data_IF_010847571930
#
_entry.id   IF_010847571930
#
_cell.length_a   1.000
_cell.length_b   1.000
_cell.length_c   1.000
_cell.angle_alpha   90.00
_cell.angle_beta   90.00
_cell.angle_gamma   90.00
#
_symmetry.space_group_name_H-M   'P 1'
#
loop_
_entity.id
_entity.type
_entity.pdbx_description
1 polymer ?
#
# COMPACT_ATOMS: atom_id res chain seq x y z
N UNK A 1 0.18 -26.96 -12.43
CA UNK A 1 1.43 -26.40 -11.89
C UNK A 1 1.73 -27.45 -10.52
N UNK A 2 2.92 -28.45 -10.15
CA UNK A 2 2.92 -29.11 -9.05
C UNK A 2 3.41 -27.77 -7.94
N UNK A 3 2.80 -27.74 -6.77
CA UNK A 3 2.87 -27.10 -5.57
C UNK A 3 2.35 -25.99 -5.46
N UNK A 4 1.21 -24.98 -6.29
CA UNK A 4 0.49 -23.96 -6.31
C UNK A 4 -0.58 -24.24 -5.04
N UNK A 5 -0.70 -23.51 -4.10
CA UNK A 5 -1.78 -22.90 -3.11
C UNK A 5 -2.92 -23.05 -3.78
N UNK A 6 -3.93 -23.61 -3.02
CA UNK A 6 -5.23 -23.02 -3.34
C UNK A 6 -5.80 -21.96 -3.59
N UNK A 7 -4.96 -20.71 -2.31
CA UNK A 7 -5.63 -19.41 -2.30
C UNK A 7 -4.84 -18.57 -3.67
N UNK A 8 -3.86 -19.04 -3.86
CA UNK A 8 -3.18 -18.58 -5.02
C UNK A 8 -3.34 -18.60 -6.44
N UNK A 9 -3.97 -19.51 -6.88
CA UNK A 9 -4.33 -19.57 -8.42
C UNK A 9 -4.62 -18.65 -8.90
N UNK A 10 -3.88 -17.93 -10.13
CA UNK A 10 -4.14 -16.51 -11.13
C UNK A 10 -5.22 -17.49 -12.01
N UNK A 11 -6.63 -16.60 -11.88
CA UNK A 11 -7.52 -17.23 -12.89
C UNK A 11 -7.91 -16.22 -14.03
N UNK A 12 -8.50 -15.99 -14.38
CA UNK A 12 -9.49 -15.15 -15.50
C UNK A 12 -9.79 -14.09 -15.06
N UNK A 13 -9.94 -13.62 -13.42
CA UNK A 13 -10.25 -12.76 -12.77
C UNK A 13 -9.14 -11.63 -11.98
N UNK A 14 -8.13 -12.58 -12.31
CA UNK A 14 -6.38 -12.15 -11.59
C UNK A 14 -5.95 -11.41 -12.56
N UNK A 15 -5.80 -9.74 -12.01
CA UNK A 15 -4.56 -9.01 -12.42
C UNK A 15 -3.28 -9.21 -11.95
N UNK A 16 -2.36 -8.62 -12.67
CA UNK A 16 -1.29 -8.80 -12.21
C UNK A 16 -0.03 -7.44 -12.55
N UNK A 17 0.72 -7.28 -11.61
CA UNK A 17 1.63 -5.88 -11.57
C UNK A 17 2.39 -6.64 -11.59
N UNK A 18 3.55 -6.50 -12.72
CA UNK A 18 5.28 -7.28 -12.62
C UNK A 18 6.02 -6.17 -11.77
N UNK A 19 6.83 -6.95 -10.87
CA UNK A 19 7.60 -6.58 -9.55
C UNK A 19 8.52 -7.24 -9.33
N UNK A 20 9.45 -7.98 -10.62
CA UNK A 20 10.44 -8.11 -10.94
C UNK A 20 11.70 -7.26 -10.55
N UNK A 21 12.94 -7.18 -9.47
CA UNK A 21 13.74 -5.99 -9.38
C UNK A 21 12.76 -4.77 -8.30
N UNK A 22 11.64 -4.99 -7.95
CA UNK A 22 10.95 -4.09 -6.83
C UNK A 22 10.93 -4.69 -5.72
N UNK A 23 10.78 -3.60 -4.73
CA UNK A 23 10.74 -4.11 -3.10
C UNK A 23 9.55 -3.82 -2.52
N UNK A 24 8.32 -4.29 -2.11
CA UNK A 24 7.45 -4.23 -1.67
C UNK A 24 7.51 -4.25 -0.30
N UNK A 25 6.93 -3.35 -0.03
CA UNK A 25 6.60 -2.69 1.82
C UNK A 25 4.77 -2.74 2.07
N UNK A 26 5.09 -2.80 3.41
CA UNK A 26 3.99 -2.06 4.07
C UNK A 26 3.47 -0.56 4.06
N UNK A 27 2.60 -0.17 3.74
CA UNK A 27 2.27 1.08 3.98
C UNK A 27 2.36 1.80 4.99
N UNK A 28 3.27 3.04 5.07
CA UNK A 28 3.85 3.51 6.25
C UNK A 28 2.40 4.07 7.08
N UNK A 29 2.69 4.29 8.67
CA UNK A 29 1.53 4.57 9.56
C UNK A 29 2.25 5.55 10.19
N UNK A 30 1.87 6.98 9.84
CA UNK A 30 1.94 7.97 10.69
C UNK A 30 1.01 8.08 11.89
N UNK A 31 1.33 8.24 13.49
CA UNK A 31 0.04 8.16 14.35
C UNK A 31 1.00 9.31 15.02
N UNK A 32 1.21 10.73 14.40
CA UNK A 32 1.15 11.83 14.84
C UNK A 32 1.23 12.99 14.02
N UNK A 33 -0.12 13.02 13.37
CA UNK A 33 -0.51 13.92 11.90
C UNK A 33 -1.24 15.15 12.83
N UNK A 34 -0.78 16.30 12.14
CA UNK A 34 -1.51 17.43 12.30
C UNK A 34 -2.37 17.70 11.17
N UNK A 35 -3.29 17.75 11.15
CA UNK A 35 -4.38 17.83 10.54
C UNK A 35 -4.92 19.19 9.89
N UNK A 36 -3.28 19.98 9.56
CA UNK A 36 -3.68 21.28 9.54
C UNK A 36 -3.87 21.80 7.98
N UNK A 37 -3.64 21.23 6.70
CA UNK A 37 -4.06 20.92 5.37
C UNK A 37 -4.25 20.13 5.10
N UNK A 38 -5.73 19.89 3.46
CA UNK A 38 -5.99 18.93 3.13
C UNK A 38 -4.86 18.38 1.70
N UNK A 39 -4.19 19.14 1.77
CA UNK A 39 -2.71 19.17 0.91
C UNK A 39 -1.69 18.00 1.67
N UNK A 40 -1.69 17.79 2.75
CA UNK A 40 -0.99 16.69 3.27
C UNK A 40 -1.20 14.90 3.25
N UNK A 41 -2.18 14.82 2.83
CA UNK A 41 -2.32 13.60 2.80
C UNK A 41 -1.96 13.14 1.05
N UNK A 42 -1.65 14.45 0.11
CA UNK A 42 -1.38 13.94 -1.12
C UNK A 42 -0.04 13.93 -0.61
N UNK A 43 0.85 14.58 0.31
CA UNK A 43 2.53 14.27 0.48
C UNK A 43 2.66 13.28 1.05
N UNK A 44 1.55 12.93 2.17
CA UNK A 44 1.51 11.47 3.09
C UNK A 44 1.78 10.32 1.93
N UNK A 45 0.56 10.04 1.07
CA UNK A 45 1.12 8.85 -0.38
C UNK A 45 1.72 8.63 -1.25
N UNK A 46 2.61 10.02 -1.45
CA UNK A 46 3.35 10.54 -2.15
C UNK A 46 4.85 9.31 -1.59
N UNK A 47 4.93 10.20 -0.23
CA UNK A 47 6.21 9.11 0.59
C UNK A 47 5.78 7.82 1.02
N UNK A 48 4.49 7.34 0.59
CA UNK A 48 4.28 6.34 0.91
C UNK A 48 3.29 5.67 2.14
N UNK A 49 3.35 6.73 2.33
CA UNK A 49 2.61 6.54 3.84
C UNK A 49 0.79 6.70 3.63
N UNK A 50 0.37 5.47 4.34
CA UNK A 50 -1.23 5.09 3.88
C UNK A 50 -1.95 5.31 4.56
N UNK A 51 -1.60 5.59 6.38
CA UNK A 51 -2.37 5.52 7.20
C UNK A 51 -1.90 7.03 8.16
N UNK A 52 -3.02 7.55 8.46
CA UNK A 52 -2.54 8.62 9.07
C UNK A 52 -3.83 9.59 10.34
N UNK A 53 -2.81 9.04 11.58
CA UNK A 53 -3.76 9.02 12.64
C UNK A 53 -3.14 10.33 13.87
N UNK A 54 -4.23 10.76 13.78
CA UNK A 54 -4.33 12.50 14.66
C UNK A 54 -5.01 13.34 14.66
N UNK A 55 -4.64 13.98 15.51
CA UNK A 55 -5.77 15.97 15.52
C UNK A 55 -5.80 16.70 14.58
N UNK A 56 -6.82 17.82 15.29
CA UNK A 56 -6.03 19.31 14.85
C UNK A 56 -5.16 19.31 15.91
#
# INVERSE_FOLDING_TARGET
MDGVHSDLICGVATTVRDAEGLIATPGGIDVHVHFDSAQLCDHAIAAGITSLMGAL
#
